data_IF_634406127527
#
_entry.id   IF_634406127527
#
_cell.length_a   1.000
_cell.length_b   1.000
_cell.length_c   1.000
_cell.angle_alpha   90.00
_cell.angle_beta   90.00
_cell.angle_gamma   90.00
#
_symmetry.space_group_name_H-M   'P 1'
#
loop_
_entity.id
_entity.type
_entity.pdbx_description
1 polymer ?
#
# COMPACT_ATOMS: atom_id res chain seq x y z
N UNK A 1 15.31 -43.08 -17.95
CA UNK A 1 14.48 -41.68 -17.97
C UNK A 1 14.71 -41.82 -17.33
N UNK A 2 15.64 -40.62 -16.45
CA UNK A 2 15.35 -39.99 -15.30
C UNK A 2 13.88 -38.89 -15.01
N UNK A 3 13.65 -39.37 -13.92
CA UNK A 3 11.95 -38.92 -13.49
C UNK A 3 12.38 -37.68 -13.77
N UNK A 4 11.97 -36.52 -14.35
CA UNK A 4 12.05 -34.99 -13.66
C UNK A 4 11.52 -34.74 -12.37
N UNK A 5 12.08 -34.12 -11.76
CA UNK A 5 12.33 -33.66 -10.74
C UNK A 5 11.10 -32.68 -10.51
N UNK A 6 9.90 -32.56 -9.67
CA UNK A 6 8.95 -32.03 -9.82
C UNK A 6 9.24 -30.73 -8.54
N UNK A 7 9.35 -29.60 -9.29
CA UNK A 7 9.76 -28.88 -8.46
C UNK A 7 8.92 -28.24 -7.67
N UNK A 8 8.95 -27.33 -6.87
CA UNK A 8 7.71 -26.56 -5.43
C UNK A 8 6.76 -25.82 -6.83
N UNK A 9 7.17 -25.47 -7.31
CA UNK A 9 6.19 -24.58 -8.74
C UNK A 9 5.30 -25.36 -9.39
N UNK A 10 5.28 -26.76 -9.69
CA UNK A 10 4.81 -27.60 -10.37
C UNK A 10 4.01 -28.21 -9.38
N UNK A 11 3.68 -27.97 -8.53
CA UNK A 11 2.83 -28.69 -6.93
C UNK A 11 2.17 -27.50 -6.93
N UNK A 12 0.85 -27.31 -7.51
CA UNK A 12 -0.20 -26.75 -7.03
C UNK A 12 -0.56 -26.09 -5.77
N UNK A 13 -0.62 -26.65 -4.43
CA UNK A 13 -0.46 -26.45 -3.20
C UNK A 13 0.27 -25.60 -2.90
N UNK A 14 1.66 -25.70 -3.07
CA UNK A 14 2.76 -24.80 -2.94
C UNK A 14 2.88 -23.64 -3.46
N UNK A 15 2.52 -23.19 -4.97
CA UNK A 15 2.36 -22.14 -5.55
C UNK A 15 0.96 -21.48 -5.30
N UNK A 16 -0.03 -22.24 -5.44
CA UNK A 16 -1.29 -21.29 -4.66
C UNK A 16 -1.23 -20.72 -3.35
N UNK A 17 -0.39 -21.40 -2.20
CA UNK A 17 0.20 -21.51 -0.93
C UNK A 17 1.07 -20.26 -1.47
N UNK A 18 1.78 -19.97 -1.71
CA UNK A 18 2.89 -18.59 -1.95
C UNK A 18 1.70 -17.47 -2.45
N UNK A 19 0.84 -17.37 -3.69
CA UNK A 19 -0.06 -16.34 -4.06
C UNK A 19 -0.69 -16.33 -2.46
N UNK A 20 -1.73 -17.26 -1.90
CA UNK A 20 -2.38 -16.51 -0.93
C UNK A 20 -1.14 -15.69 0.44
N UNK A 21 0.07 -15.66 0.32
CA UNK A 21 0.73 -15.56 1.41
C UNK A 21 0.66 -13.99 1.16
N UNK A 22 1.52 -13.80 -0.39
CA UNK A 22 1.69 -12.48 -0.89
C UNK A 22 0.48 -11.87 -1.04
N UNK A 23 -1.08 -11.68 -1.28
CA UNK A 23 -1.87 -11.38 -1.42
C UNK A 23 -2.63 -11.30 -0.70
N UNK A 24 -2.33 -11.92 0.74
CA UNK A 24 -3.35 -11.64 1.93
C UNK A 24 -1.92 -10.14 2.65
N UNK A 25 -0.86 -10.44 2.48
CA UNK A 25 -0.19 -8.96 2.97
C UNK A 25 -0.46 -8.11 1.80
N UNK A 26 -1.14 -7.74 0.86
CA UNK A 26 -1.20 -6.62 -0.24
C UNK A 26 -2.54 -6.38 0.22
N UNK A 27 -3.75 -7.02 0.62
CA UNK A 27 -4.83 -6.72 1.34
C UNK A 27 -4.96 -6.19 2.51
N UNK A 28 -4.19 -6.57 3.65
CA UNK A 28 -3.53 -6.04 4.59
C UNK A 28 -3.45 -4.36 4.38
N UNK A 29 -2.36 -4.45 3.48
CA UNK A 29 -1.61 -2.92 3.34
C UNK A 29 -2.59 -2.25 2.10
N UNK A 30 -3.99 -2.62 1.66
CA UNK A 30 -4.94 -1.34 0.29
C UNK A 30 -5.92 -1.62 1.46
N UNK A 31 -6.09 -2.15 3.06
CA UNK A 31 -6.97 -1.79 3.97
C UNK A 31 -6.20 -0.87 4.43
N UNK A 32 -4.72 -0.43 4.87
CA UNK A 32 -4.49 0.76 5.97
C UNK A 32 -4.10 1.65 4.82
N UNK A 33 -3.98 1.91 3.46
CA UNK A 33 -4.04 2.85 2.71
C UNK A 33 -5.48 3.82 2.87
N UNK A 34 -6.76 3.22 3.01
CA UNK A 34 -7.88 3.90 3.28
C UNK A 34 -8.32 3.67 4.23
N UNK A 35 -7.77 3.24 5.66
CA UNK A 35 -8.36 3.41 6.80
C UNK A 35 -8.99 4.72 7.33
N UNK A 36 -8.32 5.58 7.35
CA UNK A 36 -9.17 6.67 7.79
C UNK A 36 -10.13 7.61 6.97
N UNK A 37 -10.19 6.72 5.65
CA UNK A 37 -11.28 7.79 4.06
C UNK A 37 -12.97 7.24 4.92
N UNK A 38 -13.03 6.10 5.41
CA UNK A 38 -14.66 5.71 5.62
C UNK A 38 -14.98 6.87 7.08
N UNK A 39 -13.47 7.52 7.66
CA UNK A 39 -13.91 8.18 8.96
C UNK A 39 -13.62 9.74 9.08
N UNK A 40 -13.86 10.22 8.07
CA UNK A 40 -12.96 11.14 7.75
C UNK A 40 -13.86 12.57 8.53
N UNK A 41 -15.06 12.80 8.36
CA UNK A 41 -15.63 13.87 9.21
C UNK A 41 -15.30 13.30 10.76
N UNK A 42 -15.24 11.94 11.12
CA UNK A 42 -14.56 11.95 12.76
C UNK A 42 -12.98 12.05 12.37
N UNK A 43 -11.92 11.94 11.96
CA UNK A 43 -10.35 12.95 11.67
C UNK A 43 -11.00 14.44 11.82
N UNK A 44 -11.80 14.80 11.49
CA UNK A 44 -12.09 16.38 11.62
C UNK A 44 -12.29 16.81 12.64
N UNK A 45 -13.06 16.19 13.12
CA UNK A 45 -14.02 16.31 14.88
C UNK A 45 -12.87 16.22 15.72
N UNK A 46 -12.45 15.15 16.21
CA UNK A 46 -11.60 14.56 16.97
C UNK A 46 -9.56 15.11 16.86
N UNK A 47 -9.41 15.40 15.55
CA UNK A 47 -8.08 15.22 15.22
C UNK A 47 -8.13 17.21 14.31
N UNK A 48 -9.06 17.61 14.43
CA UNK A 48 -9.09 19.39 13.62
C UNK A 48 -8.18 19.16 12.12
N UNK A 49 -8.33 18.03 11.47
CA UNK A 49 -7.58 17.57 10.32
C UNK A 49 -8.99 18.22 9.32
N UNK A 50 -8.93 19.60 8.84
CA UNK A 50 -10.00 19.92 7.70
C UNK A 50 -9.20 19.41 6.88
N UNK A 51 -10.35 19.51 5.57
CA UNK A 51 -9.96 18.68 4.00
C UNK A 51 -8.72 19.14 3.45
N UNK A 52 -8.33 20.15 3.54
CA UNK A 52 -7.04 20.68 3.18
C UNK A 52 -5.93 19.75 3.76
N UNK A 53 -5.33 19.67 5.48
CA UNK A 53 -4.67 19.00 6.07
C UNK A 53 -4.80 16.74 5.59
N UNK A 54 -6.48 16.93 5.49
CA UNK A 54 -6.58 15.71 4.98
C UNK A 54 -5.86 15.25 3.45
N UNK A 55 -6.49 16.27 2.69
CA UNK A 55 -5.87 15.63 1.26
C UNK A 55 -4.41 15.90 1.20
N UNK A 56 -3.30 16.67 2.07
CA UNK A 56 -2.23 16.73 2.55
C UNK A 56 -1.46 15.29 2.55
N UNK A 57 -2.53 14.43 3.66
CA UNK A 57 -2.13 13.57 4.27
C UNK A 57 -2.65 12.15 3.47
N UNK A 58 -3.29 12.22 2.98
CA UNK A 58 -3.47 11.40 1.74
C UNK A 58 -2.66 11.43 0.28
N UNK A 59 -2.32 12.34 0.02
CA UNK A 59 -1.34 12.48 -1.07
C UNK A 59 0.20 12.37 -0.90
N UNK A 60 0.57 11.83 0.53
CA UNK A 60 1.49 12.21 1.40
C UNK A 60 1.98 10.74 0.79
N UNK A 61 1.31 9.80 0.83
CA UNK A 61 1.69 8.51 0.34
C UNK A 61 2.53 7.88 -0.45
N UNK A 62 2.33 9.51 -1.77
CA UNK A 62 2.52 8.78 -3.13
C UNK A 62 3.95 9.88 -2.97
N UNK A 63 4.61 10.57 -2.03
CA UNK A 63 4.78 12.23 -2.18
C UNK A 63 6.80 11.33 -2.57
N UNK A 64 7.05 10.16 -1.89
CA UNK A 64 8.59 9.95 -1.91
C UNK A 64 8.62 9.30 -3.45
N UNK A 65 7.67 8.52 -3.39
CA UNK A 65 7.39 7.66 -4.97
C UNK A 65 7.70 8.62 -6.23
N UNK A 66 7.19 9.63 -5.84
CA UNK A 66 7.05 10.50 -7.35
C UNK A 66 7.96 11.40 -7.45
N UNK A 67 8.24 12.33 -6.39
CA UNK A 67 9.27 13.23 -5.95
C UNK A 67 10.75 12.96 -6.27
N UNK A 68 11.37 11.95 -5.21
CA UNK A 68 12.13 11.45 -4.39
C UNK A 68 12.52 10.18 -6.33
N UNK A 69 11.20 9.47 -7.08
CA UNK A 69 11.63 8.40 -7.65
C UNK A 69 12.15 7.03 -7.03
N UNK A 70 11.70 6.89 -5.86
CA UNK A 70 11.66 5.66 -5.26
C UNK A 70 11.12 4.37 -5.85
N UNK A 71 10.43 4.12 -6.82
CA UNK A 71 9.66 3.59 -7.59
C UNK A 71 10.98 2.82 -7.98
N UNK A 72 11.54 3.58 -8.45
CA UNK A 72 12.62 3.37 -9.56
C UNK A 72 13.62 2.66 -8.64
N UNK A 73 13.80 3.31 -7.59
CA UNK A 73 14.92 2.80 -6.82
C UNK A 73 14.39 1.38 -6.30
N UNK A 74 12.88 1.15 -6.03
CA UNK A 74 12.85 -0.19 -5.54
C UNK A 74 12.74 -1.01 -6.77
N UNK A 75 12.51 -0.95 -7.84
CA UNK A 75 12.74 -2.15 -8.70
C UNK A 75 14.48 -2.25 -8.97
N UNK A 76 15.30 -1.38 -8.91
CA UNK A 76 16.99 -1.57 -8.81
C UNK A 76 17.21 -2.85 -7.69
N UNK A 77 16.31 -1.96 -6.67
CA UNK A 77 16.44 -3.44 -5.09
C UNK A 77 16.13 -4.57 -5.33
N UNK A 78 14.99 -4.50 -5.96
CA UNK A 78 14.45 -5.61 -6.65
C UNK A 78 15.48 -7.12 -7.73
N UNK A 79 15.90 -5.86 -8.46
CA UNK A 79 16.67 -6.55 -9.91
C UNK A 79 18.08 -7.36 -9.00
N UNK A 80 18.75 -6.35 -8.09
CA UNK A 80 19.59 -6.68 -7.44
C UNK A 80 19.63 -7.47 -6.16
N UNK A 81 18.44 -7.34 -5.04
CA UNK A 81 18.74 -8.22 -4.12
C UNK A 81 17.50 -9.44 -4.43
N UNK A 82 16.94 -9.02 -5.41
CA UNK A 82 16.18 -10.33 -5.35
C UNK A 82 14.20 -10.42 -4.34
N UNK A 83 13.56 -11.29 -4.66
CA UNK A 83 12.00 -11.22 -4.43
C UNK A 83 12.36 -11.58 -3.15
N UNK A 84 13.15 -11.86 -2.24
CA UNK A 84 12.63 -12.75 -0.85
C UNK A 84 13.49 -11.18 0.20
N UNK A 85 14.20 -10.81 -0.23
CA UNK A 85 15.12 -9.64 0.37
C UNK A 85 13.69 -8.41 0.02
N UNK A 86 13.37 -8.24 -0.73
CA UNK A 86 12.68 -6.78 -1.39
C UNK A 86 11.31 -7.02 -0.34
N UNK A 87 10.89 -8.27 -0.39
CA UNK A 87 9.97 -8.96 0.25
C UNK A 87 9.67 -8.17 2.06
N UNK A 88 10.89 -8.75 2.37
CA UNK A 88 11.13 -8.57 3.99
C UNK A 88 11.44 -6.87 4.33
N UNK A 89 12.03 -5.94 3.01
CA UNK A 89 12.58 -4.58 2.98
C UNK A 89 11.11 -4.14 3.04
N UNK A 90 10.09 -4.51 2.07
CA UNK A 90 8.76 -3.99 1.85
C UNK A 90 7.93 -4.02 3.17
N UNK A 91 7.81 -5.30 3.34
CA UNK A 91 6.77 -5.47 4.71
C UNK A 91 7.38 -4.72 5.71
N UNK A 92 8.45 -4.79 5.97
CA UNK A 92 9.09 -4.05 7.23
C UNK A 92 8.88 -2.70 7.36
N UNK A 93 9.13 -1.68 5.72
CA UNK A 93 8.59 -0.17 5.67
C UNK A 93 7.07 0.20 6.34
N UNK A 94 6.29 -0.69 5.32
CA UNK A 94 4.98 -1.08 6.10
C UNK A 94 4.84 -0.90 7.36
N UNK A 95 5.11 -1.56 7.70
CA UNK A 95 5.06 -1.82 9.07
C UNK A 95 5.54 -0.39 10.40
N UNK A 96 6.67 -0.05 9.86
CA UNK A 96 7.53 0.85 10.76
C UNK A 96 6.55 2.35 10.37
N UNK A 97 5.88 2.45 9.12
CA UNK A 97 5.39 3.60 8.63
C UNK A 97 4.23 3.60 9.60
N UNK A 98 3.58 2.51 9.34
CA UNK A 98 2.15 2.19 9.96
C UNK A 98 2.25 2.16 11.63
N UNK A 99 3.30 2.36 11.96
CA UNK A 99 3.69 2.62 13.72
C UNK A 99 3.57 3.53 14.14
N UNK A 100 4.69 4.50 13.05
CA UNK A 100 4.39 6.08 13.44
C UNK A 100 3.25 6.58 12.88
N UNK A 101 2.35 6.32 12.15
CA UNK A 101 0.67 6.88 12.13
C UNK A 101 0.13 6.49 13.48
N UNK A 102 0.31 5.17 14.30
CA UNK A 102 -1.02 5.21 14.98
C UNK A 102 -0.06 6.24 16.06
N UNK A 103 1.28 5.93 16.06
CA UNK A 103 2.09 7.22 17.37
C UNK A 103 1.35 8.10 17.00
N UNK A 104 1.42 8.81 15.52
CA UNK A 104 1.06 10.29 15.95
C UNK A 104 -0.32 10.50 15.95
N UNK A 105 -1.89 9.48 15.88
CA UNK A 105 -2.59 9.72 16.35
C UNK A 105 -2.69 9.45 17.94
N UNK A 106 -1.94 8.95 18.74
CA UNK A 106 -1.63 8.38 20.11
C UNK A 106 -2.01 9.85 20.80
N UNK A 107 -2.98 9.36 21.89
CA UNK A 107 -3.04 10.67 23.45
C UNK A 107 -1.35 11.03 23.72
N UNK A 108 -0.28 9.90 23.69
CA UNK A 108 0.79 10.37 23.97
C UNK A 108 1.37 11.49 23.40
N UNK A 109 1.55 11.23 21.88
CA UNK A 109 2.16 12.37 21.15
C UNK A 109 1.28 13.92 21.14
N UNK A 110 -0.32 13.69 20.86
CA UNK A 110 -1.36 14.94 21.18
C UNK A 110 -0.60 15.62 22.25
N UNK A 111 -0.49 14.71 23.49
CA UNK A 111 -0.18 15.81 24.81
C UNK A 111 1.31 15.87 24.79
N UNK A 112 2.21 16.29 23.52
CA UNK A 112 3.71 16.25 24.13
C UNK A 112 4.35 15.43 24.01
N UNK A 113 4.27 14.11 23.95
CA UNK A 113 5.06 13.13 23.95
C UNK A 113 6.53 13.49 23.08
N UNK A 114 7.32 12.12 23.14
CA UNK A 114 8.50 12.12 22.74
C UNK A 114 8.67 12.73 20.70
N UNK A 115 9.30 13.56 20.63
CA UNK A 115 9.15 14.10 19.22
C UNK A 115 8.45 15.35 18.78
N UNK A 116 7.32 15.35 19.69
CA UNK A 116 6.34 16.35 19.54
C UNK A 116 7.08 17.64 19.21
N UNK A 117 8.04 18.59 19.82
CA UNK A 117 7.86 19.55 19.88
C UNK A 117 8.97 19.71 18.30
N UNK A 118 10.02 18.69 17.94
CA UNK A 118 10.77 18.31 16.62
C UNK A 118 9.81 18.57 15.69
N UNK A 119 8.77 17.78 15.71
CA UNK A 119 7.21 17.47 14.32
C UNK A 119 6.91 19.07 14.43
N UNK A 120 6.52 19.87 15.45
CA UNK A 120 6.12 21.15 15.78
C UNK A 120 6.78 21.90 15.04
N UNK A 121 8.18 22.55 15.19
CA UNK A 121 9.14 22.96 14.46
C UNK A 121 9.30 22.92 13.55
N UNK A 122 9.16 21.98 13.01
CA UNK A 122 9.11 21.39 11.16
C UNK A 122 7.60 21.68 11.01
N UNK A 123 6.52 21.45 11.44
CA UNK A 123 5.16 21.91 10.56
C UNK A 123 5.30 23.42 10.83
N UNK A 124 5.92 24.31 11.66
CA UNK A 124 6.37 25.73 11.33
C UNK A 124 7.36 26.28 10.59
N UNK A 125 7.95 25.91 10.46
CA UNK A 125 8.80 25.76 9.68
C UNK A 125 8.29 25.49 7.90
N UNK A 126 7.30 24.37 7.45
CA UNK A 126 7.15 24.18 6.36
C UNK A 126 5.82 25.52 6.13
N UNK A 127 4.95 25.96 7.26
CA UNK A 127 4.10 26.95 6.99
C UNK A 127 4.61 28.13 6.65
N UNK A 128 5.74 28.34 6.69
CA UNK A 128 6.58 29.57 6.87
C UNK A 128 6.89 29.81 5.19
N UNK A 129 7.13 28.75 4.77
CA UNK A 129 7.58 28.32 3.50
C UNK A 129 6.07 28.55 2.44
N UNK A 130 5.13 27.68 2.80
CA UNK A 130 4.10 26.89 2.16
C UNK A 130 2.36 27.49 2.41
N UNK A 131 2.39 28.02 3.23
CA UNK A 131 1.46 28.71 3.80
C UNK A 131 0.84 27.36 4.54
N UNK A 132 0.70 26.57 4.41
CA UNK A 132 0.24 25.35 5.29
C UNK A 132 -0.08 25.22 6.39
N UNK A 133 -1.00 24.94 7.02
CA UNK A 133 -1.22 24.94 8.56
C UNK A 133 -1.50 23.27 8.87
N UNK A 134 -0.20 22.50 8.82
CA UNK A 134 -0.35 21.20 9.14
C UNK A 134 0.05 20.68 10.61
N UNK A 135 -0.86 20.62 11.61
CA UNK A 135 -0.99 20.28 12.80
C UNK A 135 0.05 19.30 12.69
N UNK A 136 0.85 19.23 13.88
CA UNK A 136 1.91 17.61 14.28
C UNK A 136 1.55 17.00 14.29
N UNK A 137 0.18 16.54 14.58
CA UNK A 137 -0.37 14.81 14.34
C UNK A 137 -0.28 14.50 13.17
N UNK A 138 -0.62 15.31 11.98
CA UNK A 138 -0.69 15.32 10.94
C UNK A 138 0.27 15.26 9.91
N UNK A 139 1.77 16.28 10.31
CA UNK A 139 2.76 16.04 9.85
C UNK A 139 3.42 14.63 10.42
N UNK A 140 3.59 14.54 11.37
CA UNK A 140 3.60 12.73 11.82
C UNK A 140 2.98 11.99 11.30
N UNK A 141 1.37 11.83 10.80
CA UNK A 141 0.90 10.69 10.31
C UNK A 141 1.34 10.67 8.81
N UNK A 142 1.54 11.86 7.91
CA UNK A 142 2.22 12.22 6.73
C UNK A 142 3.54 11.51 6.69
N UNK A 143 4.40 11.21 7.51
CA UNK A 143 5.98 11.19 7.85
C UNK A 143 5.71 9.30 7.75
N UNK A 144 4.70 8.81 8.33
CA UNK A 144 4.83 7.62 8.65
C UNK A 144 3.96 7.41 7.10
N UNK A 145 2.97 8.05 6.64
CA UNK A 145 2.49 7.12 5.46
C UNK A 145 3.46 7.36 4.09
N UNK A 146 4.36 8.16 3.92
CA UNK A 146 5.18 8.09 3.25
C UNK A 146 5.78 7.15 3.11
N UNK A 147 6.95 6.91 4.52
CA UNK A 147 7.53 5.24 4.59
C UNK A 147 6.49 4.35 4.10
N UNK A 148 5.32 4.21 4.55
CA UNK A 148 4.46 3.01 4.21
C UNK A 148 3.74 2.91 2.66
N UNK A 149 3.66 4.46 1.77
CA UNK A 149 3.48 4.39 0.88
C UNK A 149 4.95 3.39 -0.40
N UNK A 150 6.05 3.77 0.37
CA UNK A 150 7.80 3.54 -0.37
C UNK A 150 7.46 2.06 -0.08
N UNK A 151 6.72 1.41 0.83
CA UNK A 151 6.55 -0.12 1.36
C UNK A 151 5.59 -0.57 0.29
N UNK A 152 4.59 -0.11 0.41
CA UNK A 152 3.62 -0.61 -0.54
C UNK A 152 3.80 -0.54 -2.22
N UNK A 153 4.44 0.12 -2.22
CA UNK A 153 4.73 0.29 -3.71
C UNK A 153 5.94 -1.39 -4.43
N UNK A 154 6.68 -0.88 -3.37
CA UNK A 154 7.71 -1.83 -3.05
C UNK A 154 7.42 -3.05 -3.37
N UNK A 155 6.06 -3.35 -2.47
CA UNK A 155 5.49 -4.62 -2.46
C UNK A 155 4.89 -5.56 -3.70
N UNK A 156 4.05 -4.01 -4.32
CA UNK A 156 3.55 -4.44 -5.86
C UNK A 156 4.36 -5.05 -7.19
N UNK A 157 5.54 -4.19 -6.64
CA UNK A 157 6.59 -4.46 -7.87
C UNK A 157 7.16 -6.28 -7.42
N UNK A 158 7.39 -6.32 -6.23
CA UNK A 158 7.94 -7.60 -5.67
C UNK A 158 7.30 -8.75 -5.85
N UNK A 159 5.49 -8.59 -5.65
CA UNK A 159 4.56 -9.38 -5.67
C UNK A 159 4.67 -10.33 -6.80
N UNK A 160 4.05 -9.07 -7.46
CA UNK A 160 4.41 -9.23 -9.38
C UNK A 160 5.39 -10.30 -9.84
N UNK A 161 6.59 -9.61 -9.33
CA UNK A 161 7.97 -10.42 -9.89
C UNK A 161 7.77 -11.79 -9.15
N UNK A 162 6.92 -12.23 -8.42
CA UNK A 162 6.96 -13.46 -7.06
C UNK A 162 5.78 -14.28 -8.32
N UNK A 163 4.54 -13.74 -8.55
CA UNK A 163 3.93 -14.69 -9.58
C UNK A 163 4.17 -14.87 -10.60
N UNK A 164 5.39 -13.76 -11.39
CA UNK A 164 5.95 -14.66 -12.24
C UNK A 164 7.10 -15.54 -12.40
N UNK A 165 7.69 -15.46 -11.46
CA UNK A 165 8.49 -16.91 -11.02
C UNK A 165 7.89 -18.28 -10.16
N UNK A 166 6.47 -18.18 -9.82
CA UNK A 166 5.76 -18.92 -8.87
C UNK A 166 4.63 -19.75 -10.35
N UNK A 167 4.41 -19.03 -11.11
CA UNK A 167 3.12 -19.23 -12.05
C UNK A 167 4.37 -19.22 -13.14
N UNK A 168 5.58 -19.27 -13.89
CA UNK A 168 6.00 -19.43 -14.71
C UNK A 168 5.22 -21.04 -16.11
N UNK A 169 4.81 -20.55 -16.93
CA UNK A 169 4.30 -21.33 -17.46
C UNK A 169 2.88 -22.20 -17.25
N UNK A 170 1.90 -21.43 -16.34
CA UNK A 170 0.76 -21.86 -15.24
C UNK A 170 0.10 -21.00 -15.23
N UNK A 171 -1.01 -20.92 -14.34
CA UNK A 171 -2.20 -20.09 -14.62
C UNK A 171 -1.72 -18.24 -14.22
N UNK A 172 -0.94 -17.97 -14.69
CA UNK A 172 -0.13 -16.74 -14.41
C UNK A 172 -1.20 -15.37 -14.38
N UNK A 173 -1.95 -14.80 -15.57
CA UNK A 173 -3.14 -14.13 -15.18
C UNK A 173 -4.00 -14.59 -14.49
N UNK A 174 -4.44 -15.96 -14.05
CA UNK A 174 -5.56 -16.12 -12.83
C UNK A 174 -4.67 -15.79 -11.79
N UNK A 175 -3.70 -15.96 -11.36
CA UNK A 175 -2.74 -15.49 -10.20
C UNK A 175 -3.14 -14.03 -10.11
N UNK A 176 -2.76 -13.37 -11.00
CA UNK A 176 -2.48 -11.76 -11.24
C UNK A 176 -3.84 -11.08 -11.16
N UNK A 177 -4.44 -11.73 -11.29
CA UNK A 177 -6.11 -11.36 -11.24
C UNK A 177 -6.65 -11.59 -9.88
N UNK A 178 -6.36 -12.71 -8.93
CA UNK A 178 -6.65 -12.81 -8.12
C UNK A 178 -6.06 -12.61 -6.83
N UNK A 179 -4.76 -11.56 -7.18
CA UNK A 179 -3.82 -10.76 -6.28
C UNK A 179 -4.85 -9.68 -6.30
N UNK A 180 -4.81 -8.65 -7.48
CA UNK A 180 -5.48 -7.48 -7.66
C UNK A 180 -6.86 -7.74 -6.78
N UNK A 181 -7.40 -8.43 -7.26
CA UNK A 181 -9.28 -8.62 -6.57
C UNK A 181 -8.70 -8.64 -4.75
N UNK A 182 -8.20 -9.36 -4.63
CA UNK A 182 -8.16 -9.61 -2.65
C UNK A 182 -7.74 -7.90 -2.83
N UNK A 183 -7.04 -7.30 -2.95
CA UNK A 183 -6.08 -6.29 -2.87
C UNK A 183 -7.59 -5.04 -2.92
N UNK A 184 -8.25 -4.87 -3.86
CA UNK A 184 -9.33 -4.01 -3.63
C UNK A 184 -10.34 -4.79 -2.53
N UNK A 185 -10.81 -6.23 -2.11
CA UNK A 185 -11.39 -6.82 -1.29
C UNK A 185 -11.19 -6.03 -0.26
N UNK A 186 -9.86 -5.48 0.25
CA UNK A 186 -9.07 -4.91 1.53
C UNK A 186 -9.10 -3.68 1.59
N UNK A 187 -9.90 -3.04 0.07
CA UNK A 187 -10.44 -1.80 0.66
C UNK A 187 -12.30 -1.84 0.68
N UNK A 188 -12.69 -2.76 0.35
CA UNK A 188 -13.65 -2.96 0.80
C UNK A 188 -14.11 -3.22 2.21
N UNK A 189 -13.61 -4.07 2.53
CA UNK A 189 -13.79 -4.16 3.94
C UNK A 189 -13.13 -3.33 4.80
N UNK A 190 -11.96 -2.76 4.71
CA UNK A 190 -11.89 -1.35 5.65
C UNK A 190 -13.06 0.01 5.57
N UNK A 191 -14.07 0.08 4.73
CA UNK A 191 -15.01 1.01 4.48
C UNK A 191 -15.86 0.14 5.40
N UNK A 192 -16.15 -1.00 5.37
CA UNK A 192 -16.69 -1.50 6.29
C UNK A 192 -16.80 -1.73 8.04
N UNK A 193 -15.11 -1.78 7.91
CA UNK A 193 -15.02 -2.19 9.20
C UNK A 193 -14.36 -0.61 9.93
N UNK A 194 -13.67 -0.15 9.41
CA UNK A 194 -13.11 1.28 10.06
C UNK A 194 -14.21 2.31 10.83
N UNK A 195 -15.17 2.42 10.03
CA UNK A 195 -16.56 3.14 11.18
C UNK A 195 -16.74 2.67 12.54
N UNK A 196 -17.09 1.20 12.39
CA UNK A 196 -17.45 0.30 13.43
C UNK A 196 -16.23 0.02 14.17
N UNK A 197 -14.78 -0.24 13.92
CA UNK A 197 -14.00 0.09 14.75
C UNK A 197 -14.44 1.54 15.73
N UNK A 198 -14.24 2.80 14.81
CA UNK A 198 -14.18 3.95 15.33
C UNK A 198 -15.20 4.36 16.11
N UNK A 199 -16.07 3.90 16.13
CA UNK A 199 -17.59 3.67 17.11
C UNK A 199 -17.49 2.96 18.42
N UNK A 200 -17.00 1.73 18.07
CA UNK A 200 -16.82 0.80 19.22
C UNK A 200 -15.86 1.18 20.34
N UNK A 201 -14.48 1.53 19.83
CA UNK A 201 -13.51 2.57 20.69
C UNK A 201 -13.59 3.56 20.72
N UNK A 202 -14.70 4.72 20.37
CA UNK A 202 -14.74 6.40 20.45
C UNK A 202 -13.28 6.70 20.25
N UNK A 203 -12.76 6.52 19.54
CA UNK A 203 -11.54 6.85 18.52
C UNK A 203 -11.04 6.62 17.37
N UNK A 204 -10.75 7.76 16.41
CA UNK A 204 -9.95 6.98 15.04
C UNK A 204 -8.84 6.39 15.09
N UNK A 205 -7.97 6.03 16.34
CA UNK A 205 -6.84 5.55 16.42
C UNK A 205 -7.15 3.73 15.99
N UNK A 206 -7.90 3.58 16.65
CA UNK A 206 -9.08 2.12 16.61
C UNK A 206 -8.18 1.20 15.26
N UNK A 207 -9.31 1.76 14.19
CA UNK A 207 -8.70 1.22 12.99
C UNK A 207 -7.43 1.36 12.57
N UNK A 208 -6.55 1.95 12.90
CA UNK A 208 -5.22 2.19 12.64
C UNK A 208 -4.40 1.15 13.42
N UNK A 209 -4.78 1.08 14.59
CA UNK A 209 -4.27 -0.10 15.24
C UNK A 209 -4.07 -1.25 14.94
N UNK A 210 -5.73 -1.29 14.62
CA UNK A 210 -6.01 -3.06 14.19
C UNK A 210 -5.57 -3.20 12.59
N UNK A 211 -5.28 -2.06 11.41
CA UNK A 211 -4.41 -2.52 10.39
C UNK A 211 -3.27 -2.32 10.73
N UNK A 212 -2.21 -1.76 11.55
CA UNK A 212 -0.99 -2.01 11.84
C UNK A 212 -0.94 -3.24 12.40
N UNK A 213 -1.97 -4.21 13.13
CA UNK A 213 -1.67 -5.46 13.69
C UNK A 213 -2.12 -6.42 12.60
N UNK A 214 -2.48 -6.37 11.29
CA UNK A 214 -3.01 -6.90 10.15
C UNK A 214 -1.51 -6.76 9.40
N UNK A 215 -1.01 -5.96 9.03
CA UNK A 215 0.38 -5.59 8.78
C UNK A 215 1.90 -6.16 9.17
N UNK A 216 1.68 -6.11 10.97
CA UNK A 216 2.95 -7.00 11.14
C UNK A 216 2.15 -8.45 11.22
N UNK A 217 0.81 -9.23 11.09
CA UNK A 217 0.92 -10.43 10.95
C UNK A 217 1.16 -10.76 9.19
N UNK A 218 0.84 -9.88 8.18
CA UNK A 218 1.62 -9.48 6.85
C UNK A 218 2.91 -9.27 6.81
N UNK A 219 3.88 -9.06 7.20
CA UNK A 219 5.40 -9.36 7.26
C UNK A 219 5.42 -10.46 7.89
N UNK A 220 4.98 -11.29 8.78
CA UNK A 220 5.24 -12.88 9.63
C UNK A 220 4.78 -13.72 8.25
N UNK A 221 3.79 -13.12 7.10
CA UNK A 221 3.35 -14.03 5.78
C UNK A 221 4.59 -14.13 4.91
N UNK A 222 5.27 -12.69 4.85
CA UNK A 222 6.33 -12.65 4.08
C UNK A 222 7.83 -13.42 4.73
N UNK A 223 7.93 -13.56 6.07
CA UNK A 223 8.83 -14.12 6.47
C UNK A 223 8.21 -15.80 5.92
N UNK A 224 7.41 -16.31 6.09
CA UNK A 224 7.11 -17.61 5.48
C UNK A 224 7.56 -17.81 4.24
N UNK A 225 7.11 -16.87 3.50
CA UNK A 225 7.41 -16.93 2.11
C UNK A 225 8.67 -17.05 1.82
N UNK A 226 9.68 -16.09 2.28
CA UNK A 226 10.60 -15.88 2.13
C UNK A 226 11.60 -17.57 2.17
N UNK A 227 11.18 -18.38 3.52
CA UNK A 227 11.69 -19.61 3.13
C UNK A 227 10.69 -20.72 2.25
N UNK A 228 9.51 -20.61 1.89
CA UNK A 228 8.86 -21.48 0.50
C UNK A 228 9.79 -20.99 -0.62
N UNK A 229 10.28 -19.56 -0.51
CA UNK A 229 11.08 -19.52 -2.07
C UNK A 229 12.40 -19.23 -1.97
N UNK A 230 12.87 -19.84 -1.16
CA UNK A 230 14.39 -20.09 -0.77
C UNK A 230 13.97 -21.90 -1.37
N UNK A 231 13.05 -22.62 -0.86
CA UNK A 231 13.05 -23.80 -0.87
C UNK A 231 12.90 -23.86 -2.76
N UNK A 232 11.89 -23.26 -3.26
CA UNK A 232 11.81 -23.11 -4.90
C UNK A 232 13.10 -22.92 -5.44
N UNK A 233 13.91 -22.38 -5.07
CA UNK A 233 15.04 -21.83 -5.94
C UNK A 233 16.12 -22.82 -5.42
N UNK A 234 15.95 -23.90 -4.68
CA UNK A 234 16.86 -25.23 -5.01
C UNK A 234 16.35 -26.41 -5.50
N UNK A 235 15.34 -26.23 -5.60
CA UNK A 235 14.84 -27.41 -7.04
C UNK A 235 14.82 -26.87 -7.90
N UNK A 236 15.00 -25.12 -7.98
CA UNK A 236 15.33 -24.79 -9.70
C UNK A 236 16.81 -24.90 -10.00
N UNK A 237 18.03 -25.06 -8.80
CA UNK A 237 19.42 -25.07 -9.19
C UNK A 237 19.81 -26.19 -10.40
N UNK A 238 20.00 -25.89 -11.45
CA UNK A 238 20.46 -26.68 -12.68
C UNK A 238 19.63 -26.33 -13.98
N UNK A 239 18.40 -25.34 -13.91
CA UNK A 239 17.39 -25.06 -14.92
C UNK A 239 18.42 -23.74 -15.10
N UNK A 240 18.45 -23.82 -16.49
CA UNK A 240 18.73 -22.28 -17.25
C UNK A 240 17.79 -21.20 -16.71
N UNK A 241 18.07 -20.49 -16.22
CA UNK A 241 17.22 -19.21 -16.25
C UNK A 241 17.65 -18.10 -17.04
N UNK A 242 16.37 -17.91 -17.92
CA UNK A 242 16.41 -17.09 -19.40
C UNK A 242 17.24 -15.61 -18.43
N UNK A 243 18.12 -15.42 -18.46
CA UNK A 243 19.28 -14.61 -17.69
C UNK A 243 18.26 -13.14 -18.12
N UNK A 244 17.27 -12.58 -17.39
CA UNK A 244 16.27 -10.92 -17.65
C UNK A 244 17.63 -10.03 -18.00
N UNK A 245 17.64 -9.05 -18.83
CA UNK A 245 18.49 -8.12 -19.08
C UNK A 245 18.38 -7.25 -17.98
N UNK A 246 19.62 -7.02 -16.70
CA UNK A 246 19.47 -5.42 -16.09
C UNK A 246 19.06 -4.54 -16.57
N UNK A 247 18.14 -3.96 -15.92
CA UNK A 247 17.98 -2.08 -16.22
C UNK A 247 19.22 -1.46 -16.83
N UNK A 248 19.11 -1.03 -17.72
CA UNK A 248 20.31 0.12 -18.14
C UNK A 248 19.15 1.09 -18.26
N UNK A 249 20.22 2.41 -17.72
CA UNK A 249 19.39 3.84 -18.26
C UNK A 249 19.20 4.38 -19.18
N UNK A 250 20.09 3.17 -20.56
CA UNK A 250 19.85 4.19 -21.99
C UNK A 250 18.13 3.27 -22.21
N UNK A 251 17.84 2.63 -21.46
CA UNK A 251 16.11 1.92 -22.31
C UNK A 251 15.50 2.88 -21.54
N UNK A 252 15.48 3.79 -20.94
CA UNK A 252 14.72 5.01 -20.75
C UNK A 252 14.56 5.77 -21.65
N UNK A 253 15.75 6.17 -22.59
CA UNK A 253 15.38 7.27 -24.15
C UNK A 253 14.50 6.64 -24.97
N UNK A 254 14.63 5.35 -25.00
CA UNK A 254 13.97 3.84 -25.68
C UNK A 254 11.90 4.49 -25.03
N UNK A 255 12.22 3.94 -23.85
CA UNK A 255 10.52 4.59 -23.33
C UNK A 255 9.98 5.72 -23.95
N UNK A 256 10.95 6.76 -23.38
CA UNK A 256 10.59 8.11 -23.06
C UNK A 256 10.16 8.89 -24.52
N UNK A 257 11.01 7.84 -25.90
CA UNK A 257 10.76 7.86 -27.53
C UNK A 257 9.50 8.08 -28.07
N UNK A 258 9.09 6.85 -27.04
CA UNK A 258 7.48 6.13 -27.36
C UNK A 258 6.23 6.78 -27.50
N UNK A 259 5.84 6.84 -28.54
CA UNK A 259 4.41 7.71 -28.33
C UNK A 259 3.33 6.93 -27.90
N UNK A 260 3.13 5.79 -27.68
CA UNK A 260 2.77 4.65 -26.78
C UNK A 260 2.63 4.73 -25.03
N UNK A 261 3.63 5.35 -25.01
CA UNK A 261 4.35 5.55 -23.52
C UNK A 261 3.40 6.47 -23.13
N UNK A 262 3.52 7.80 -23.96
CA UNK A 262 2.97 8.77 -23.62
C UNK A 262 1.76 8.93 -23.63
N UNK A 263 0.66 8.42 -24.35
CA UNK A 263 -0.46 8.30 -24.47
C UNK A 263 -1.27 7.01 -23.11
N UNK A 264 -0.55 5.72 -22.93
CA UNK A 264 -0.59 5.12 -21.52
C UNK A 264 -0.26 6.02 -20.67
N UNK A 265 0.98 6.86 -20.30
CA UNK A 265 1.21 7.30 -19.17
C UNK A 265 -0.22 8.46 -19.13
N UNK A 266 -0.41 9.39 -19.95
CA UNK A 266 -1.59 10.06 -19.67
C UNK A 266 -2.78 9.80 -18.91
N UNK A 267 -3.20 8.95 -19.69
CA UNK A 267 -4.76 7.90 -19.28
C UNK A 267 -4.25 7.28 -18.23
N UNK A 268 -3.43 6.91 -17.25
CA UNK A 268 -3.39 6.98 -16.04
C UNK A 268 -3.12 7.96 -15.27
N UNK A 269 -2.62 9.15 -15.84
CA UNK A 269 -2.73 10.39 -14.83
C UNK A 269 -4.05 10.50 -14.85
N UNK A 270 -5.15 10.81 -15.67
CA UNK A 270 -6.30 11.46 -15.97
C UNK A 270 -6.62 9.89 -15.20
N UNK A 271 -7.09 8.74 -15.55
CA UNK A 271 -7.85 7.79 -14.34
C UNK A 271 -7.30 8.32 -12.82
N UNK A 272 -5.99 7.98 -13.08
CA UNK A 272 -6.04 8.35 -11.40
C UNK A 272 -6.27 8.90 -10.33
N UNK A 273 -5.67 10.35 -10.94
CA UNK A 273 -6.20 12.09 -10.95
C UNK A 273 -7.35 12.20 -10.63
N UNK A 274 -8.84 11.19 -11.11
CA UNK A 274 -10.09 11.09 -10.41
C UNK A 274 -10.40 10.10 -9.56
N UNK A 275 -10.18 9.07 -9.34
CA UNK A 275 -10.16 8.07 -8.77
C UNK A 275 -9.81 8.20 -7.40
N UNK A 276 -8.64 8.51 -6.90
CA UNK A 276 -7.84 8.88 -6.15
C UNK A 276 -8.66 9.77 -5.01
N UNK A 277 -8.25 10.98 -5.34
CA UNK A 277 -9.46 12.36 -4.66
C UNK A 277 -10.50 11.85 -4.44
N UNK A 278 -11.52 10.75 -5.34
CA UNK A 278 -13.04 10.70 -4.91
C UNK A 278 -12.70 9.77 -3.82
N UNK A 279 -12.19 8.39 -3.89
CA UNK A 279 -12.25 7.64 -2.84
C UNK A 279 -11.59 8.13 -0.89
N UNK A 280 -11.24 9.09 -1.51
CA UNK A 280 -10.82 9.74 -0.18
C UNK A 280 -11.86 10.67 0.44
N UNK A 281 -12.75 11.35 -0.26
CA UNK A 281 -13.52 12.24 0.05
C UNK A 281 -15.18 11.31 -0.20
N UNK A 282 -15.19 10.42 -0.60
CA UNK A 282 -16.53 10.04 -0.91
C UNK A 282 -17.38 9.56 0.08
N UNK A 283 -16.99 9.51 1.19
CA UNK A 283 -17.94 9.05 2.19
C UNK A 283 -18.07 10.40 2.80
N UNK A 284 -17.59 11.71 2.77
CA UNK A 284 -17.89 13.07 3.50
C UNK A 284 -18.61 13.64 2.52
N UNK A 285 -18.62 12.99 0.99
CA UNK A 285 -19.68 13.18 -0.24
C UNK A 285 -20.39 12.71 -0.02
N UNK A 286 -20.91 12.23 0.18
CA UNK A 286 -22.17 11.09 0.52
C UNK A 286 -23.09 11.93 1.77
N UNK A 287 -22.47 12.19 2.60
CA UNK A 287 -22.57 12.49 3.93
C UNK A 287 -22.98 14.35 3.62
N UNK A 288 -22.43 15.10 3.26
CA UNK A 288 -22.93 16.57 3.32
C UNK A 288 -23.72 16.72 2.03
N UNK A 289 -23.50 16.35 0.75
CA UNK A 289 -24.45 16.11 -0.26
C UNK A 289 -25.75 15.54 -0.20
N UNK A 290 -25.61 14.37 -0.08
CA UNK A 290 -26.91 13.03 0.24
C UNK A 290 -27.76 13.23 1.71
N UNK A 291 -27.06 13.55 2.44
CA UNK A 291 -27.74 13.16 3.95
C UNK A 291 -27.23 11.99 4.67
N UNK A 292 -26.71 10.88 4.29
CA UNK A 292 -26.53 9.65 4.97
C UNK A 292 -25.67 10.16 6.32
N UNK A 293 -25.85 9.24 6.82
CA UNK A 293 -25.21 9.45 8.63
C UNK A 293 -23.74 8.09 7.99
N UNK A 294 -23.06 8.93 8.69
CA UNK A 294 -21.11 8.72 8.09
C UNK A 294 -20.97 6.91 8.08
N UNK A 295 -21.54 6.56 8.40
CA UNK A 295 -21.38 4.89 8.51
C UNK A 295 -22.06 4.00 7.76
N UNK A 296 -23.23 4.70 7.46
CA UNK A 296 -24.24 3.96 5.72
C UNK A 296 -23.07 4.59 4.76
N UNK A 297 -22.83 6.01 4.60
CA UNK A 297 -22.24 6.27 3.11
C UNK A 297 -20.66 6.12 2.80
N UNK A 298 -20.13 5.01 4.16
CA UNK A 298 -18.96 4.56 4.28
C UNK A 298 -19.41 3.21 3.09
N UNK A 299 -20.32 2.67 3.86
CA UNK A 299 -21.03 1.58 3.87
C UNK A 299 -22.00 1.13 2.38
N UNK A 300 -22.40 2.73 1.86
CA UNK A 300 -22.29 2.59 0.45
C UNK A 300 -21.20 3.00 -0.62
N UNK A 301 -20.12 3.67 -0.29
CA UNK A 301 -19.00 3.68 -1.01
C UNK A 301 -18.60 2.46 -1.14
N UNK A 302 -18.35 1.59 -0.51
CA UNK A 302 -17.84 0.31 -0.13
C UNK A 302 -18.02 -0.40 -1.28
N UNK A 303 -19.22 -0.38 -2.05
CA UNK A 303 -19.30 -1.11 -2.96
C UNK A 303 -18.60 -0.52 -4.31
N UNK A 304 -18.12 0.46 -4.21
CA UNK A 304 -17.12 1.27 -5.80
C UNK A 304 -15.85 0.20 -5.70
N UNK A 305 -15.05 -0.16 -4.75
CA UNK A 305 -14.10 -1.04 -4.97
C UNK A 305 -14.26 -2.33 -5.69
N UNK A 306 -15.66 -3.40 -5.10
CA UNK A 306 -16.34 -4.59 -5.59
C UNK A 306 -15.86 -4.12 -7.53
N UNK A 307 -17.04 -2.92 -8.10
CA UNK A 307 -17.35 -2.70 -8.87
C UNK A 307 -16.02 -2.72 -10.33
N UNK A 308 -15.17 -2.36 -9.39
CA UNK A 308 -13.28 -2.58 -9.55
C UNK A 308 -12.61 -4.12 -9.87
N UNK A 309 -13.47 -5.04 -9.46
CA UNK A 309 -12.88 -6.07 -9.55
C UNK A 309 -13.28 -6.68 -10.76
N UNK A 310 -14.38 -6.28 -11.33
CA UNK A 310 -15.36 -7.27 -12.41
C UNK A 310 -14.61 -6.89 -13.80
#
# INVERSE_FOLDING_TARGET
MEQAKLSLRDKPAARWGALALLSLTMFFAYMFVDVLSPVKTLVETELGWDSTVFGLYGGSEFFLNVFVGFLILAGIILDKMGVRFTALLSGSLMVIGALIKVYALSATFRNGGPGYDAINSFSSFIHGITGWNLPPTALCACLGFMLFGCGTEMAGVTVSRAIVKWFKGKEMALAMGIEMALARFGVFAIFRLSPWLAAKFESVQAPVIFCALLLCIGLMLYVVYYFMDKALDKDLEGEEEEAEEPFKFSDLGKVFGSGVFWVVAILCVLYYSAIFPFQKFATEMLHYKVGFETTEAAAYFSYFPIGAMI
#
